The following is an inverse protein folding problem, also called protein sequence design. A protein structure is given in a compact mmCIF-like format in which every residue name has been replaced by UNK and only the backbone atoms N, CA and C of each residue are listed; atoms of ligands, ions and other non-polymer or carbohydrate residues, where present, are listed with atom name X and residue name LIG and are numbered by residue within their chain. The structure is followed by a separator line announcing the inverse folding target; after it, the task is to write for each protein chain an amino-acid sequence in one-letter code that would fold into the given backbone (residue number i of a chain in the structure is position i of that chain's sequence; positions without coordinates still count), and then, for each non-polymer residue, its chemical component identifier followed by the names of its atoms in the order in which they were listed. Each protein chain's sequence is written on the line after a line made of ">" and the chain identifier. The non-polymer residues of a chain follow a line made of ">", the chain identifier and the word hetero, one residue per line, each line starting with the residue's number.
data_IF_549286839072
#
_entry.id   IF_549286839072
#
_cell.length_a   1.000
_cell.length_b   1.000
_cell.length_c   1.000
_cell.angle_alpha   90.00
_cell.angle_beta   90.00
_cell.angle_gamma   90.00
#
_symmetry.space_group_name_H-M   'P 1'
#
loop_
_entity.id
_entity.type
_entity.pdbx_description
1 polymer ?
#
# COMPACT_ATOMS: atom_id res chain seq x y z
N UNK A 1 -28.25 7.58 -0.51
CA UNK A 1 -28.68 6.13 -0.79
C UNK A 1 -27.27 5.57 -0.60
N UNK A 2 -27.29 3.88 -0.11
CA UNK A 2 -26.13 3.59 -0.02
C UNK A 2 -25.87 2.69 -1.12
N UNK A 3 -24.07 2.87 -1.45
CA UNK A 3 -24.18 2.05 -2.09
C UNK A 3 -24.08 0.92 -2.25
N UNK A 4 -23.90 -0.46 -3.52
CA UNK A 4 -24.06 -1.34 -3.52
C UNK A 4 -23.14 -2.08 -3.62
N UNK A 5 -22.45 -2.35 -2.46
CA UNK A 5 -20.95 -3.30 -2.59
C UNK A 5 -21.27 -4.50 -3.77
N UNK A 6 -20.22 -4.53 -4.77
CA UNK A 6 -20.12 -5.48 -5.76
C UNK A 6 -18.22 -6.51 -5.76
N UNK A 7 -18.53 -6.96 -4.67
CA UNK A 7 -17.08 -7.73 -4.84
C UNK A 7 -15.76 -6.27 -4.44
N UNK A 8 -16.56 -5.24 -3.90
CA UNK A 8 -15.39 -4.03 -3.33
C UNK A 8 -13.98 -4.59 -2.57
N UNK A 9 -13.53 -4.55 -2.78
CA UNK A 9 -11.66 -4.59 -2.40
C UNK A 9 -11.13 -3.99 -1.66
N UNK A 10 -10.73 -4.25 -0.06
CA UNK A 10 -9.45 -3.10 0.30
C UNK A 10 -8.64 -4.24 0.78
N UNK A 11 -6.73 -3.60 0.90
CA UNK A 11 -6.07 -4.35 1.60
C UNK A 11 -6.48 -4.15 3.49
N UNK A 12 -5.68 -4.52 3.96
CA UNK A 12 -5.33 -4.49 5.49
C UNK A 12 -4.05 -4.76 5.66
N UNK A 13 -3.52 -4.05 6.34
CA UNK A 13 -2.04 -4.21 6.03
C UNK A 13 -1.67 -4.18 7.98
N UNK A 14 -1.29 -5.31 8.32
CA UNK A 14 -0.52 -5.83 9.72
C UNK A 14 1.11 -4.86 10.00
N UNK A 15 1.25 -3.90 10.77
CA UNK A 15 2.72 -3.09 10.29
C UNK A 15 2.95 -2.52 11.46
N UNK A 16 4.48 -2.51 11.64
CA UNK A 16 4.95 -2.14 13.08
C UNK A 16 4.36 -0.59 13.26
N UNK A 17 4.72 0.33 12.42
CA UNK A 17 4.44 1.21 12.68
C UNK A 17 3.62 2.09 11.88
N UNK A 18 2.15 2.19 12.04
CA UNK A 18 1.37 2.83 11.23
C UNK A 18 1.25 4.43 10.49
N UNK A 19 2.18 5.08 11.63
CA UNK A 19 2.62 6.48 11.01
C UNK A 19 3.81 6.39 9.98
N UNK A 20 4.22 5.36 9.99
CA UNK A 20 5.30 5.19 8.73
C UNK A 20 4.60 5.20 7.35
N UNK A 21 3.42 4.26 7.22
CA UNK A 21 2.88 3.49 6.34
C UNK A 21 1.73 4.67 5.77
N UNK A 22 1.40 5.73 6.53
CA UNK A 22 0.53 6.82 6.42
C UNK A 22 1.50 7.85 5.65
N UNK A 23 2.75 8.29 5.81
CA UNK A 23 3.38 8.90 4.96
C UNK A 23 3.93 8.13 3.59
N UNK A 24 3.85 6.71 3.19
CA UNK A 24 4.16 6.26 2.58
C UNK A 24 2.66 6.23 1.39
N UNK A 25 1.63 6.22 2.12
CA UNK A 25 0.11 6.17 1.27
C UNK A 25 -0.34 7.51 0.99
N UNK A 26 -0.11 8.73 2.12
CA UNK A 26 -0.79 9.65 2.18
C UNK A 26 -0.09 10.41 1.05
N UNK A 27 1.49 10.84 1.49
CA UNK A 27 2.53 11.70 1.02
C UNK A 27 2.90 11.18 0.02
N UNK A 28 3.18 10.01 0.02
CA UNK A 28 4.19 9.70 -1.74
C UNK A 28 3.08 9.16 -2.58
N UNK A 29 2.01 8.58 -2.03
CA UNK A 29 1.15 7.44 -2.86
C UNK A 29 -0.33 8.70 -3.07
N UNK A 30 -0.05 9.56 -2.58
CA UNK A 30 -1.62 10.47 -2.79
C UNK A 30 -3.03 10.01 -2.09
N UNK A 31 -3.08 8.65 -1.05
CA UNK A 31 -4.50 8.55 -0.96
C UNK A 31 -4.70 9.73 0.33
N UNK A 32 -5.82 9.45 0.87
CA UNK A 32 -6.43 10.41 1.53
C UNK A 32 -6.59 9.56 2.86
N UNK A 33 -6.75 10.25 3.96
CA UNK A 33 -6.71 9.69 5.33
C UNK A 33 -7.83 9.96 5.78
N UNK A 34 -8.80 9.19 6.06
CA UNK A 34 -10.22 9.15 6.29
C UNK A 34 -10.54 8.94 7.71
N UNK A 35 -9.86 8.29 8.31
CA UNK A 35 -10.05 7.90 9.67
C UNK A 35 -8.71 7.76 10.59
N UNK A 36 -7.94 8.05 11.62
CA UNK A 36 -6.86 7.82 12.36
C UNK A 36 -6.92 7.86 14.10
N UNK A 37 -6.61 6.45 14.19
CA UNK A 37 -6.88 6.18 15.55
C UNK A 37 -5.89 6.03 16.20
N UNK A 38 -4.67 5.97 15.00
CA UNK A 38 -3.21 6.03 15.80
C UNK A 38 -2.80 4.51 15.41
N UNK A 39 -3.13 3.77 16.10
CA UNK A 39 -2.77 1.83 15.75
C UNK A 39 -4.13 1.26 15.03
N UNK A 40 -4.94 2.14 14.34
CA UNK A 40 -5.69 2.17 13.11
C UNK A 40 -5.84 3.08 12.37
N UNK A 41 -5.51 3.16 10.99
CA UNK A 41 -6.23 4.14 10.23
C UNK A 41 -6.75 3.61 8.80
N UNK A 42 -7.27 4.36 8.18
CA UNK A 42 -7.69 4.31 7.33
C UNK A 42 -7.76 5.32 6.23
N UNK A 43 -7.51 4.39 5.52
CA UNK A 43 -6.92 5.35 3.95
C UNK A 43 -7.72 5.36 2.83
N UNK A 44 -7.81 6.15 1.50
CA UNK A 44 -8.56 6.02 0.27
C UNK A 44 -7.81 6.44 -0.60
N UNK A 45 -8.03 5.68 -1.95
CA UNK A 45 -8.05 6.70 -3.20
C UNK A 45 -9.62 6.44 -3.57
N UNK A 46 -9.82 7.28 -4.91
CA UNK A 46 -11.41 7.01 -5.59
C UNK A 46 -11.51 5.82 -5.74
N UNK A 47 -10.36 4.77 -6.05
CA UNK A 47 -10.96 3.32 -6.31
C UNK A 47 -10.77 2.42 -5.43
N UNK A 48 -9.88 3.04 -4.42
CA UNK A 48 -9.04 1.71 -3.64
C UNK A 48 -9.38 2.55 -1.69
N UNK A 49 -8.98 0.93 -0.97
CA UNK A 49 -8.80 1.66 0.25
C UNK A 49 -7.26 0.72 0.75
N UNK A 50 -7.01 1.25 1.74
CA UNK A 50 -6.28 0.39 2.40
C UNK A 50 -6.26 0.77 4.17
N UNK A 51 -6.45 -0.16 4.70
CA UNK A 51 -6.72 -0.34 6.07
C UNK A 51 -5.17 -0.57 6.74
N UNK A 52 -4.30 0.63 7.80
CA UNK A 52 -3.18 0.19 8.84
C UNK A 52 -3.40 -0.16 10.06
N UNK A 53 -3.05 -1.10 10.59
CA UNK A 53 -3.26 -2.04 11.45
C UNK A 53 -1.86 -2.28 12.23
N UNK A 54 -1.67 -1.60 13.77
CA UNK A 54 -0.66 -1.75 14.21
C UNK A 54 -0.77 -3.36 14.49
N UNK A 55 0.64 -4.01 14.29
CA UNK A 55 1.23 -5.51 14.82
C UNK A 55 1.40 -5.69 16.10
N UNK A 56 -0.17 -5.60 16.98
CA UNK A 56 0.41 -5.95 18.34
C UNK A 56 -0.08 -7.11 18.64
N UNK A 57 -0.39 -7.88 19.21
CA UNK A 57 -0.51 -9.54 19.62
C UNK A 57 -2.18 -9.36 19.30
N UNK A 58 -2.73 -10.13 17.87
CA UNK A 58 -3.67 -10.81 17.27
C UNK A 58 -4.31 -11.48 18.36
N UNK A 59 -5.96 -11.20 17.97
CA UNK A 59 -6.53 -11.90 18.97
C UNK A 59 -6.54 -13.68 18.90
N UNK A 60 -6.91 -14.10 20.29
CA UNK A 60 -6.25 -15.89 19.93
C UNK A 60 -7.46 -16.37 18.81
N UNK A 61 -6.99 -17.02 17.90
CA UNK A 61 -7.77 -17.66 17.07
C UNK A 61 -7.84 -16.91 15.58
N UNK A 62 -7.09 -15.30 15.71
CA UNK A 62 -6.74 -14.75 14.74
C UNK A 62 -6.23 -15.63 13.73
N UNK A 63 -6.05 -15.64 12.13
CA UNK A 63 -5.17 -16.30 11.33
C UNK A 63 -3.29 -15.61 11.40
N UNK A 64 -3.48 -14.82 11.94
CA UNK A 64 -2.28 -14.48 12.17
C UNK A 64 -1.65 -14.21 13.31
N UNK A 65 -1.83 -15.17 14.26
CA UNK A 65 -1.65 -15.24 15.69
C UNK A 65 -0.35 -15.84 16.04
N UNK A 66 0.11 -16.78 15.14
CA UNK A 66 1.77 -17.01 14.92
C UNK A 66 2.43 -16.50 14.10
N UNK A 67 2.15 -15.33 13.16
CA UNK A 67 2.77 -14.46 12.44
C UNK A 67 3.56 -13.43 12.72
N UNK A 68 3.51 -12.87 14.24
CA UNK A 68 4.11 -11.75 14.40
C UNK A 68 5.66 -11.95 14.15
N UNK A 69 6.71 -13.21 14.54
CA UNK A 69 7.64 -12.80 13.84
C UNK A 69 8.24 -12.45 13.00
N UNK A 70 7.40 -12.77 11.87
CA UNK A 70 7.94 -12.80 10.67
C UNK A 70 8.47 -11.69 9.79
N UNK A 71 9.85 -12.09 9.35
CA UNK A 71 10.42 -10.83 8.73
C UNK A 71 10.26 -10.43 7.11
N UNK A 72 9.00 -11.10 6.69
CA UNK A 72 8.96 -11.06 5.04
C UNK A 72 7.28 -11.19 5.51
N UNK A 73 6.45 -10.01 5.13
CA UNK A 73 5.14 -10.52 5.32
C UNK A 73 3.86 -10.39 4.07
N UNK A 74 4.55 -9.60 3.05
CA UNK A 74 4.15 -9.49 1.58
C UNK A 74 4.71 -10.61 0.86
N UNK A 75 5.10 -11.67 1.04
CA UNK A 75 5.52 -12.85 0.14
C UNK A 75 4.14 -13.36 -0.55
N UNK A 76 4.62 -13.49 -1.92
CA UNK A 76 3.38 -13.73 -2.98
C UNK A 76 2.07 -13.13 -3.20
N UNK A 77 2.41 -11.54 -2.59
CA UNK A 77 1.22 -10.72 -2.93
C UNK A 77 1.75 -9.65 -3.57
N UNK A 78 1.36 -8.75 -4.51
CA UNK A 78 1.82 -7.48 -5.29
C UNK A 78 0.38 -7.10 -5.04
N UNK A 79 0.77 -5.32 -4.49
CA UNK A 79 -0.52 -4.35 -4.45
C UNK A 79 0.01 -3.62 -5.25
N UNK A 80 -0.88 -3.37 -6.30
CA UNK A 80 -1.21 -2.45 -7.34
C UNK A 80 -1.87 -1.02 -7.33
N UNK A 81 -0.97 0.00 -7.71
CA UNK A 81 -1.25 1.17 -7.40
C UNK A 81 -1.54 2.00 -8.80
N UNK A 82 -2.61 2.41 -8.95
CA UNK A 82 -3.01 2.88 -10.85
C UNK A 82 -2.72 4.35 -10.68
N UNK A 83 -2.03 4.69 -11.07
CA UNK A 83 -1.97 6.64 -11.09
C UNK A 83 -1.65 7.23 -12.48
N UNK A 84 -2.17 8.47 -12.09
CA UNK A 84 -1.90 9.49 -13.14
C UNK A 84 -0.79 10.52 -12.75
N UNK A 85 0.18 10.15 -11.48
CA UNK A 85 0.77 10.72 -10.64
C UNK A 85 2.70 10.27 -11.08
N UNK A 86 2.36 9.25 -11.59
CA UNK A 86 4.08 8.48 -11.08
C UNK A 86 5.03 9.42 -11.13
N UNK A 87 5.30 9.83 -11.53
CA UNK A 87 6.78 10.44 -11.33
C UNK A 87 6.72 11.49 -10.09
N UNK A 88 5.56 11.96 -9.85
CA UNK A 88 6.03 12.86 -8.41
C UNK A 88 5.30 11.94 -7.53
N UNK A 89 5.08 10.69 -7.28
CA UNK A 89 4.80 9.55 -6.51
C UNK A 89 6.77 9.12 -6.14
N UNK A 90 6.95 8.41 -7.45
CA UNK A 90 7.78 8.23 -7.69
C UNK A 90 9.37 9.07 -6.40
N UNK A 91 9.45 10.21 -6.94
CA UNK A 91 10.42 10.90 -6.26
C UNK A 91 9.89 10.94 -4.80
N UNK A 92 8.34 11.80 -4.22
CA UNK A 92 8.15 11.21 -2.93
C UNK A 92 8.95 9.79 -1.92
N UNK A 93 8.29 8.49 -3.06
CA UNK A 93 8.80 7.20 -2.27
C UNK A 93 10.39 7.06 -2.31
N UNK A 94 11.34 7.47 -2.93
CA UNK A 94 12.12 7.76 -2.85
C UNK A 94 12.69 8.63 -1.69
N UNK A 95 12.31 9.28 -1.25
CA UNK A 95 12.75 10.07 -0.01
C UNK A 95 11.84 9.66 1.68
N UNK A 96 11.26 8.38 1.27
CA UNK A 96 10.53 7.53 2.64
C UNK A 96 12.23 6.53 2.77
N UNK A 97 12.39 7.33 4.19
CA UNK A 97 13.72 5.89 4.90
C UNK A 97 13.15 4.51 4.55
N UNK A 98 13.92 3.68 4.53
CA UNK A 98 13.92 2.35 4.40
C UNK A 98 13.13 1.71 3.83
N UNK A 99 11.77 2.67 2.45
CA UNK A 99 11.96 1.74 1.67
C UNK A 99 12.77 1.18 0.61
N UNK A 100 13.32 -0.13 -0.08
CA UNK A 100 13.66 0.04 -1.81
C UNK A 100 12.80 0.30 -3.10
N UNK A 101 13.26 1.42 -3.58
CA UNK A 101 12.66 1.80 -4.56
C UNK A 101 13.32 2.13 -5.82
N UNK A 102 12.71 0.94 -6.59
CA UNK A 102 13.14 0.70 -7.83
C UNK A 102 13.43 1.73 -9.23
N UNK A 103 14.09 1.87 -10.08
CA UNK A 103 13.62 2.57 -11.01
C UNK A 103 12.56 2.59 -11.98
N UNK A 104 12.17 3.84 -12.43
CA UNK A 104 11.22 3.46 -13.35
C UNK A 104 11.32 2.72 -15.03
N UNK A 105 10.37 2.04 -14.83
CA UNK A 105 10.55 1.60 -16.55
C UNK A 105 9.35 1.66 -17.27
N UNK A 106 9.88 1.32 -18.42
CA UNK A 106 8.66 1.46 -19.20
C UNK A 106 8.66 0.08 -19.73
N UNK A 107 6.92 -0.60 -19.64
CA UNK A 107 7.06 -2.25 -19.94
C UNK A 107 7.16 -2.29 -21.55
N UNK A 108 7.03 -3.93 -22.07
CA UNK A 108 6.57 -3.56 -23.13
C UNK A 108 4.93 -3.31 -23.53
N UNK A 109 4.66 -3.55 -22.88
CA UNK A 109 2.32 -3.85 -22.83
C UNK A 109 2.26 -1.89 -22.77
N UNK A 110 3.63 -0.90 -22.74
CA UNK A 110 3.13 0.41 -23.14
C UNK A 110 2.58 0.58 -21.28
N UNK A 111 2.95 0.02 -20.55
CA UNK A 111 2.28 1.07 -19.48
C UNK A 111 3.90 1.08 -18.51
N UNK A 112 4.29 2.26 -17.92
CA UNK A 112 5.48 2.58 -16.78
C UNK A 112 5.29 3.08 -15.35
N UNK A 113 5.89 2.09 -15.02
CA UNK A 113 6.11 1.47 -13.45
C UNK A 113 7.29 1.60 -12.87
N UNK A 114 7.33 1.39 -11.67
CA UNK A 114 8.16 1.08 -10.65
C UNK A 114 8.03 0.71 -9.39
N UNK A 115 8.76 -0.14 -8.60
CA UNK A 115 8.58 -1.15 -7.46
C UNK A 115 9.09 -0.18 -6.22
N UNK A 116 8.46 -0.54 -4.85
CA UNK A 116 8.24 -0.33 -3.24
C UNK A 116 8.21 -1.67 -3.08
N UNK A 117 9.59 -2.26 -1.90
CA UNK A 117 9.72 -2.63 -0.98
C UNK A 117 9.61 -2.18 0.35
N UNK A 118 8.82 -2.14 1.19
CA UNK A 118 8.82 -1.48 2.51
C UNK A 118 9.78 -2.39 3.74
N UNK A 119 10.23 -1.79 4.64
CA UNK A 119 11.00 -2.81 5.58
C UNK A 119 10.44 -3.87 6.38
N UNK A 120 9.26 -4.28 6.57
CA UNK A 120 8.78 -5.38 6.61
C UNK A 120 8.35 -6.43 5.38
N UNK A 121 8.88 -6.07 4.15
CA UNK A 121 8.64 -7.08 2.93
C UNK A 121 7.15 -6.82 1.87
N UNK A 122 6.40 -5.80 2.51
CA UNK A 122 4.77 -5.36 1.56
C UNK A 122 5.45 -5.04 0.38
N UNK A 123 4.96 -5.76 -0.62
CA UNK A 123 5.62 -5.40 -1.83
C UNK A 123 4.43 -4.26 -2.79
N UNK A 124 5.06 -3.49 -3.59
CA UNK A 124 3.88 -2.64 -4.25
C UNK A 124 4.46 -2.31 -5.31
N UNK A 125 3.85 -2.03 -6.72
CA UNK A 125 3.70 -2.03 -8.41
C UNK A 125 3.09 -0.70 -8.76
N UNK A 126 3.62 0.38 -8.75
CA UNK A 126 2.97 1.55 -8.76
C UNK A 126 2.99 1.78 -10.30
N UNK A 127 2.14 1.63 -10.88
CA UNK A 127 1.95 2.04 -12.15
C UNK A 127 1.03 3.32 -13.09
N UNK A 128 1.44 3.60 -14.13
CA UNK A 128 0.51 4.28 -14.77
C UNK A 128 -0.97 3.62 -15.42
N UNK A 129 -1.95 4.52 -15.52
CA UNK A 129 -3.63 3.65 -16.09
C UNK A 129 -3.09 3.10 -17.52
N UNK A 130 -3.79 2.02 -17.74
CA UNK A 130 -3.41 1.60 -19.28
C UNK A 130 -3.82 2.37 -20.28
N UNK A 131 -3.21 2.51 -21.46
CA UNK A 131 -3.59 3.34 -22.58
C UNK A 131 -4.98 3.33 -23.05
N UNK A 132 -5.32 2.22 -23.32
CA UNK A 132 -6.73 1.90 -23.37
C UNK A 132 -7.31 1.38 -22.16
N UNK A 133 -8.53 1.91 -21.61
CA UNK A 133 -9.74 1.18 -20.85
C UNK A 133 -10.61 0.69 -21.39
#
# INVERSE_FOLDING_TARGET
>A
MPLRADGFVFVELYVEDPAYYVRLFRDALRFEVVRDEGDFVQLRSKRGMILLNAFTEPDPGHPFEHYRAASRRGIGVEIGIVTDYLQETWEQAKRLPGCVVSDVVVQEWGMTDYRIVTPHGYYLRVTTPPATE
#
